data_IF_838072101082
#
_entry.id   IF_838072101082
#
_cell.length_a   1.000
_cell.length_b   1.000
_cell.length_c   1.000
_cell.angle_alpha   90.00
_cell.angle_beta   90.00
_cell.angle_gamma   90.00
#
_symmetry.space_group_name_H-M   'P 1'
#
loop_
_entity.id
_entity.type
_entity.pdbx_description
1 polymer ?
#
# COMPACT_ATOMS: atom_id res chain seq x y z
N UNK A 1 14.29 13.00 30.86
CA UNK A 1 12.91 12.89 29.85
C UNK A 1 12.33 11.92 29.91
N UNK A 2 11.22 11.42 30.37
CA UNK A 2 10.68 9.91 29.56
C UNK A 2 9.55 10.13 28.58
N UNK A 3 9.98 9.94 27.85
CA UNK A 3 9.25 9.89 25.87
C UNK A 3 8.11 8.99 26.46
N UNK A 4 6.50 9.54 26.62
CA UNK A 4 5.18 8.79 26.56
C UNK A 4 5.56 7.46 25.63
N UNK A 5 5.28 6.14 26.22
CA UNK A 5 5.28 4.65 25.48
C UNK A 5 4.13 5.17 24.18
N UNK A 6 5.09 5.08 22.83
CA UNK A 6 4.26 4.60 21.50
C UNK A 6 3.77 3.59 21.86
N UNK A 7 2.37 3.18 22.17
CA UNK A 7 1.54 2.27 22.05
C UNK A 7 1.64 1.71 20.59
N UNK A 8 2.60 0.43 20.22
CA UNK A 8 2.80 -0.08 18.89
C UNK A 8 1.50 -0.91 18.79
N UNK A 9 0.64 0.37 18.20
CA UNK A 9 -0.04 -0.25 17.30
C UNK A 9 0.78 -0.61 15.79
N UNK A 10 0.72 -1.84 15.63
CA UNK A 10 1.26 -2.90 14.94
C UNK A 10 0.73 -2.13 13.24
N UNK A 11 1.22 -1.29 13.01
CA UNK A 11 1.69 -0.91 11.81
C UNK A 11 2.57 -1.68 10.76
N UNK A 12 2.11 -2.39 9.95
CA UNK A 12 3.07 -2.96 8.88
C UNK A 12 3.16 -2.06 7.72
N UNK A 13 4.24 -1.80 7.53
CA UNK A 13 4.57 -1.06 6.89
C UNK A 13 5.73 -1.64 5.39
N UNK A 14 5.29 -1.77 4.23
CA UNK A 14 6.35 -2.73 3.31
C UNK A 14 6.52 -1.38 1.72
N UNK A 15 8.15 -1.45 1.40
CA UNK A 15 8.58 -0.31 0.60
C UNK A 15 8.88 -1.14 -0.71
N UNK A 16 8.65 -0.11 -1.85
CA UNK A 16 9.17 -0.96 -3.19
C UNK A 16 10.56 -0.32 -3.66
N UNK A 17 11.42 -1.28 -4.20
CA UNK A 17 12.39 -1.03 -4.82
C UNK A 17 11.96 0.49 -5.56
N UNK A 18 13.07 1.26 -5.75
CA UNK A 18 12.79 2.64 -6.52
C UNK A 18 13.16 2.56 -7.54
N UNK A 19 12.43 2.81 -8.43
CA UNK A 19 11.89 3.32 -10.05
C UNK A 19 11.80 4.32 -10.12
N UNK A 20 12.54 4.85 -11.44
CA UNK A 20 12.21 5.93 -12.63
C UNK A 20 11.48 5.71 -13.23
N UNK A 21 10.67 7.22 -13.31
CA UNK A 21 9.89 7.32 -14.83
C UNK A 21 10.09 8.24 -15.48
N UNK A 22 9.78 8.22 -16.56
CA UNK A 22 10.44 9.37 -18.02
C UNK A 22 9.29 10.06 -18.63
N UNK A 23 9.51 11.35 -19.25
CA UNK A 23 8.43 11.62 -20.20
C UNK A 23 8.20 10.96 -21.83
N UNK A 24 8.14 9.76 -21.47
CA UNK A 24 7.77 8.87 -23.24
C UNK A 24 6.68 8.37 -22.57
N UNK A 25 5.80 7.64 -23.57
CA UNK A 25 5.11 6.84 -23.86
C UNK A 25 5.13 5.61 -23.03
N UNK A 26 4.58 5.09 -22.41
CA UNK A 26 5.02 3.56 -21.70
C UNK A 26 5.89 3.89 -20.59
N UNK A 27 6.85 5.38 -20.30
CA UNK A 27 7.88 5.03 -19.49
C UNK A 27 7.33 5.77 -18.11
N UNK A 28 6.02 7.00 -18.60
CA UNK A 28 5.30 7.56 -17.67
C UNK A 28 4.93 7.06 -16.23
N UNK A 29 4.53 5.98 -16.05
CA UNK A 29 3.86 5.01 -15.17
C UNK A 29 4.81 3.92 -15.09
N UNK A 30 4.58 3.54 -13.74
CA UNK A 30 5.16 2.09 -13.22
C UNK A 30 3.68 1.14 -12.39
N UNK A 31 3.04 0.57 -13.69
CA UNK A 31 1.98 -0.22 -12.70
C UNK A 31 2.44 -1.60 -11.43
N UNK A 32 2.09 -1.00 -10.42
CA UNK A 32 2.25 -2.04 -9.24
C UNK A 32 0.61 -2.56 -8.91
N UNK A 33 0.96 -3.90 -8.61
CA UNK A 33 0.35 -4.96 -8.50
C UNK A 33 0.24 -5.25 -6.84
N UNK A 34 -0.67 -4.53 -5.76
CA UNK A 34 -0.49 -4.53 -4.53
C UNK A 34 -0.39 -6.16 -3.61
N UNK A 35 -0.79 -7.02 -3.79
CA UNK A 35 -0.93 -7.79 -3.41
C UNK A 35 0.62 -8.95 -3.94
N UNK A 36 0.81 -8.93 -5.12
CA UNK A 36 2.10 -9.35 -5.55
C UNK A 36 3.41 -8.81 -5.00
N UNK A 37 3.31 -7.31 -4.55
CA UNK A 37 4.56 -6.60 -4.34
C UNK A 37 4.35 -6.76 -2.64
N UNK A 38 3.67 -6.13 -1.86
CA UNK A 38 3.46 -6.36 -0.57
C UNK A 38 2.81 -7.06 0.19
N UNK A 39 2.17 -8.50 -0.42
CA UNK A 39 1.59 -9.20 0.19
C UNK A 39 0.45 -9.20 0.96
N UNK A 40 -0.33 -7.93 0.93
CA UNK A 40 -1.05 -7.16 1.06
C UNK A 40 -1.90 -5.51 0.19
N UNK A 41 -3.49 -5.72 0.71
CA UNK A 41 -3.83 -4.39 0.08
C UNK A 41 -3.54 -3.25 1.25
N UNK A 42 -3.07 -2.73 0.76
CA UNK A 42 -2.65 -1.45 1.82
C UNK A 42 -4.04 -0.90 2.45
N UNK A 43 -4.08 -0.30 3.41
CA UNK A 43 -4.90 1.09 3.80
C UNK A 43 -4.23 2.26 3.27
N UNK A 44 -3.29 2.97 2.99
CA UNK A 44 -2.44 3.84 2.81
C UNK A 44 -1.35 3.80 1.79
N UNK A 45 -1.40 4.56 0.86
CA UNK A 45 0.23 4.31 0.12
C UNK A 45 0.52 5.86 -0.14
N UNK A 46 1.87 5.67 0.29
CA UNK A 46 2.96 6.88 -0.10
C UNK A 46 3.76 6.84 -1.13
N UNK A 47 3.49 8.11 -1.73
CA UNK A 47 4.51 8.08 -3.06
C UNK A 47 5.41 8.83 -2.49
N UNK A 48 6.73 8.29 -2.57
CA UNK A 48 8.69 9.44 -2.50
C UNK A 48 9.06 9.49 -3.56
N UNK A 49 9.32 10.74 -3.50
CA UNK A 49 10.20 11.21 -4.69
C UNK A 49 11.49 10.71 -3.61
N UNK A 50 12.53 10.42 -4.77
CA UNK A 50 14.41 10.17 -3.88
C UNK A 50 14.66 11.46 -4.00
N UNK A 51 15.24 11.92 -2.68
CA UNK A 51 15.75 13.47 -2.60
C UNK A 51 17.18 13.28 -3.63
N UNK A 52 17.58 14.29 -4.53
CA UNK A 52 18.96 13.92 -4.65
C UNK A 52 18.80 13.51 -6.43
N UNK A 53 17.43 12.83 -6.47
CA UNK A 53 17.17 12.06 -8.05
C UNK A 53 16.50 12.76 -8.86
N UNK A 54 16.42 12.36 -9.65
CA UNK A 54 15.62 13.57 -10.91
C UNK A 54 14.46 12.35 -10.97
N UNK A 55 13.18 11.81 -10.55
CA UNK A 55 12.17 11.70 -11.45
C UNK A 55 11.77 10.05 -11.05
N UNK A 56 12.77 9.72 -9.50
CA UNK A 56 12.88 8.05 -9.03
C UNK A 56 12.12 8.70 -7.95
N UNK A 57 11.29 7.48 -7.59
CA UNK A 57 9.98 7.53 -6.90
C UNK A 57 10.55 5.69 -5.97
N UNK A 58 9.64 6.15 -4.95
CA UNK A 58 9.52 4.61 -3.95
C UNK A 58 7.91 4.71 -3.41
N UNK A 59 7.51 3.42 -3.41
CA UNK A 59 6.20 3.59 -2.71
C UNK A 59 6.33 2.75 -1.79
N UNK A 60 5.94 3.48 -0.42
CA UNK A 60 5.51 2.50 0.79
C UNK A 60 3.79 2.17 0.86
N UNK A 61 3.99 1.26 1.40
CA UNK A 61 2.45 0.92 1.52
C UNK A 61 2.24 0.38 3.50
N UNK A 62 1.47 1.05 3.77
CA UNK A 62 0.71 0.89 5.01
C UNK A 62 -0.18 0.14 5.72
N UNK A 63 -0.09 -0.70 6.05
CA UNK A 63 -1.56 -1.30 7.46
C UNK A 63 -1.35 -1.68 8.59
N UNK A 64 -2.66 -0.94 8.76
CA UNK A 64 -2.88 -0.60 10.42
C UNK A 64 -3.47 -1.58 10.58
N UNK A 65 -3.61 -2.21 12.15
CA UNK A 65 -4.29 -3.33 12.93
C UNK A 65 -6.11 -3.13 12.53
N UNK A 66 -6.29 -1.89 12.87
CA UNK A 66 -8.08 -1.60 12.73
C UNK A 66 -8.16 -2.03 10.86
N UNK A 67 -7.67 -1.30 10.34
CA UNK A 67 -7.78 -1.94 8.83
C UNK A 67 -7.71 -3.43 8.43
N UNK A 68 -7.05 -3.79 9.27
CA UNK A 68 -6.85 -5.64 9.28
C UNK A 68 -7.96 -6.06 10.01
N UNK A 69 -8.43 -5.50 11.24
CA UNK A 69 -9.87 -6.03 11.86
C UNK A 69 -10.90 -5.28 10.96
N UNK A 70 -11.03 -4.70 10.60
CA UNK A 70 -12.03 -4.47 9.34
C UNK A 70 -11.94 -5.14 7.92
N UNK A 71 -11.31 -6.01 7.54
CA UNK A 71 -10.88 -6.90 6.67
C UNK A 71 -11.39 -7.89 7.12
N UNK A 72 -11.46 -8.49 8.62
CA UNK A 72 -12.29 -9.85 9.05
C UNK A 72 -13.71 -9.91 9.13
N UNK A 73 -14.40 -8.25 9.14
CA UNK A 73 -15.44 -8.27 9.20
C UNK A 73 -15.95 -7.56 7.82
N UNK A 74 -15.11 -7.99 6.45
CA UNK A 74 -16.18 -7.60 5.81
C UNK A 74 -16.63 -9.23 4.99
N UNK A 75 -18.42 -9.53 5.44
CA UNK A 75 -18.04 -10.96 5.28
C UNK A 75 -19.19 -11.10 3.87
N UNK A 76 -18.38 -11.91 3.09
CA UNK A 76 -19.14 -12.74 1.94
C UNK A 76 -20.17 -11.99 1.49
N UNK A 77 -20.52 -10.58 0.91
CA UNK A 77 -21.59 -10.05 0.19
C UNK A 77 -21.49 -10.54 -1.63
N UNK A 78 -20.53 -10.93 -1.97
CA UNK A 78 -19.88 -11.04 -3.38
C UNK A 78 -20.70 -12.65 -3.75
N UNK A 79 -20.92 -13.72 -2.40
CA UNK A 79 -21.53 -14.72 -2.71
C UNK A 79 -22.75 -15.06 -2.88
N UNK A 80 -23.73 -13.94 -2.91
CA UNK A 80 -25.25 -13.92 -2.47
C UNK A 80 -25.88 -13.25 -4.05
N UNK A 81 -24.90 -12.39 -5.06
CA UNK A 81 -25.29 -11.01 -6.13
C UNK A 81 -24.60 -12.24 -7.77
N UNK A 82 -24.58 -13.91 -7.45
CA UNK A 82 -24.32 -14.80 -8.39
C UNK A 82 -25.62 -15.57 -8.28
N UNK A 83 -26.53 -15.95 -7.80
CA UNK A 83 -27.56 -16.39 -7.88
C UNK A 83 -28.89 -16.12 -8.40
N UNK A 84 -29.16 -14.90 -9.06
CA UNK A 84 -30.04 -14.24 -9.54
C UNK A 84 -29.61 -13.95 -10.97
N UNK A 85 -29.38 -15.10 -11.88
CA UNK A 85 -29.35 -15.26 -13.45
C UNK A 85 -30.24 -16.24 -13.93
#
# INVERSE_FOLDING_TARGET
>A
MKNPEEKKVGVEIRNTPTFKLKDKERRQYQPIHLVKQFGFVPETIVIRKVQGKNNTFFISAILTEKAKKARKQLPQIVSKANQKK
#
